data_IF_771412647080
#
_entry.id   IF_771412647080
#
_cell.length_a   1.000
_cell.length_b   1.000
_cell.length_c   1.000
_cell.angle_alpha   90.00
_cell.angle_beta   90.00
_cell.angle_gamma   90.00
#
_symmetry.space_group_name_H-M   'P 1'
#
loop_
_entity.id
_entity.type
_entity.pdbx_description
1 polymer ?
#
# COMPACT_ATOMS: atom_id res chain seq x y z
N UNK A 1 -33.96 15.99 -38.34
CA UNK A 1 -32.81 15.57 -38.64
C UNK A 1 -32.72 14.69 -37.20
N UNK A 2 -32.05 13.78 -37.23
CA UNK A 2 -32.59 12.46 -35.95
C UNK A 2 -30.59 13.32 -35.09
N UNK A 3 -31.29 13.30 -33.39
CA UNK A 3 -29.94 14.29 -32.81
C UNK A 3 -28.59 13.56 -33.52
N UNK A 4 -27.43 14.07 -32.75
CA UNK A 4 -26.12 13.30 -32.69
C UNK A 4 -26.46 12.29 -31.96
N UNK A 5 -26.39 11.04 -32.41
CA UNK A 5 -25.78 9.89 -31.33
C UNK A 5 -24.42 10.37 -31.08
N UNK A 6 -24.87 10.83 -29.59
CA UNK A 6 -23.50 11.14 -28.63
C UNK A 6 -22.82 9.34 -28.71
N UNK A 7 -22.01 9.07 -29.89
CA UNK A 7 -21.52 8.10 -29.54
C UNK A 7 -20.54 7.57 -27.89
N UNK A 8 -21.38 7.07 -26.84
CA UNK A 8 -20.84 6.34 -25.82
C UNK A 8 -19.51 5.97 -25.74
N UNK A 9 -18.94 6.71 -24.57
CA UNK A 9 -17.33 6.72 -24.55
C UNK A 9 -17.05 5.11 -24.62
N UNK A 10 -16.45 4.46 -25.11
CA UNK A 10 -16.23 2.86 -25.32
C UNK A 10 -15.55 3.02 -23.69
N UNK A 11 -16.00 2.02 -22.82
CA UNK A 11 -15.51 1.55 -21.39
C UNK A 11 -14.05 1.64 -21.86
N UNK A 12 -12.84 2.62 -21.08
CA UNK A 12 -11.49 1.99 -20.86
C UNK A 12 -11.94 0.68 -20.53
N UNK A 13 -10.82 -0.19 -20.87
CA UNK A 13 -10.06 -1.42 -20.45
C UNK A 13 -9.66 -1.13 -19.51
N UNK A 14 -10.48 -2.03 -18.03
CA UNK A 14 -10.01 -2.34 -16.85
C UNK A 14 -8.64 -2.44 -16.89
N UNK A 15 -7.92 -1.47 -15.56
CA UNK A 15 -7.06 -1.29 -15.53
C UNK A 15 -6.41 -2.79 -15.10
N UNK A 16 -5.19 -3.03 -14.94
CA UNK A 16 -5.00 -4.78 -14.86
C UNK A 16 -4.94 -4.90 -12.85
N UNK A 17 -5.71 -6.24 -12.76
CA UNK A 17 -5.58 -5.70 -11.66
C UNK A 17 -4.95 -5.71 -10.80
N UNK A 18 -4.77 -4.67 -9.55
CA UNK A 18 -3.86 -4.38 -9.15
C UNK A 18 -3.67 -5.41 -7.50
N UNK A 19 -2.89 -5.67 -6.89
CA UNK A 19 -1.66 -6.67 -6.28
C UNK A 19 -2.74 -5.41 -4.87
N UNK A 20 -3.50 -5.51 -3.63
CA UNK A 20 -4.21 -5.15 -3.25
C UNK A 20 -2.81 -4.80 -2.00
N UNK A 21 -3.11 -3.45 -1.56
CA UNK A 21 -1.69 -2.49 -0.57
C UNK A 21 -1.54 -3.00 0.30
N UNK A 22 -0.85 -3.45 1.64
CA UNK A 22 -0.64 -3.80 2.78
C UNK A 22 -2.15 -3.35 3.60
N UNK A 23 -2.12 -1.97 3.04
CA UNK A 23 -3.16 -1.37 3.77
C UNK A 23 -4.85 -2.00 3.80
N UNK A 24 -5.17 -2.16 2.13
CA UNK A 24 -6.38 -2.88 2.24
C UNK A 24 -6.34 -4.54 2.78
N UNK A 25 -5.49 -4.98 2.58
CA UNK A 25 -5.06 -6.61 3.06
C UNK A 25 -5.16 -7.05 4.53
N UNK A 26 -4.82 -5.23 5.73
CA UNK A 26 -4.97 -5.30 6.65
C UNK A 26 -5.96 -4.55 7.24
N UNK A 27 -7.00 -4.55 6.31
CA UNK A 27 -7.87 -3.46 6.89
C UNK A 27 -8.89 -4.06 7.91
N UNK A 28 -8.73 -5.06 7.77
CA UNK A 28 -10.16 -5.81 8.74
C UNK A 28 -8.92 -6.62 10.23
N UNK A 29 -7.82 -6.06 10.06
CA UNK A 29 -6.90 -6.23 11.15
C UNK A 29 -7.44 -5.19 12.35
N UNK A 30 -7.15 -5.62 13.62
CA UNK A 30 -7.72 -4.54 14.87
C UNK A 30 -6.75 -3.58 14.58
N UNK A 31 -6.79 -2.24 15.67
CA UNK A 31 -6.36 -1.37 15.52
C UNK A 31 -4.69 -1.63 16.27
N UNK A 32 -4.55 -2.59 17.08
CA UNK A 32 -3.29 -2.70 17.62
C UNK A 32 -2.55 -3.52 16.91
N UNK A 33 -3.14 -4.69 16.03
CA UNK A 33 -2.86 -5.63 15.31
C UNK A 33 -2.33 -5.31 13.78
N UNK A 34 -2.84 -4.09 13.08
CA UNK A 34 -2.81 -3.49 12.17
C UNK A 34 -1.31 -2.94 11.54
N UNK A 35 -0.38 -2.67 12.75
CA UNK A 35 1.09 -2.15 12.41
C UNK A 35 1.74 -3.59 11.96
N UNK A 36 1.12 -4.49 12.80
CA UNK A 36 2.57 -5.88 12.53
C UNK A 36 2.00 -6.38 11.27
N UNK A 37 0.40 -6.50 10.70
CA UNK A 37 0.16 -6.73 9.70
C UNK A 37 0.64 -6.39 8.18
N UNK A 38 0.70 -4.97 8.66
CA UNK A 38 1.11 -4.35 7.49
C UNK A 38 2.44 -4.40 7.28
N UNK A 39 3.89 -5.02 8.54
CA UNK A 39 5.11 -4.74 8.68
C UNK A 39 5.27 -6.32 7.85
N UNK A 40 4.83 -7.25 8.29
CA UNK A 40 4.60 -8.79 7.31
C UNK A 40 4.53 -8.84 6.20
N UNK A 41 2.61 -7.65 5.47
CA UNK A 41 3.00 -7.40 4.26
C UNK A 41 3.71 -7.06 3.28
N UNK A 42 4.63 -6.15 4.30
CA UNK A 42 5.96 -4.94 3.15
C UNK A 42 6.77 -6.17 3.30
N UNK A 43 6.91 -7.56 4.12
CA UNK A 43 8.08 -8.11 3.64
C UNK A 43 8.01 -9.42 2.38
N UNK A 44 6.63 -9.53 1.84
CA UNK A 44 6.43 -10.20 0.70
C UNK A 44 7.08 -9.27 -0.33
N UNK A 45 7.97 -9.93 -1.51
CA UNK A 45 8.67 -9.27 -2.58
C UNK A 45 7.83 -8.46 -3.02
N UNK A 46 6.31 -8.81 -3.52
CA UNK A 46 5.59 -8.25 -4.89
C UNK A 46 4.81 -7.14 -3.75
N UNK A 47 5.12 -6.91 -2.44
CA UNK A 47 4.85 -5.48 -1.91
C UNK A 47 5.85 -4.66 -1.40
N UNK A 48 6.75 -5.02 -1.82
CA UNK A 48 8.26 -4.44 -1.30
C UNK A 48 8.35 -2.78 -1.78
N UNK A 49 7.59 -2.85 -2.80
CA UNK A 49 7.65 -1.08 -3.82
C UNK A 49 6.83 -0.61 -3.53
N UNK A 50 5.95 -1.03 -2.85
CA UNK A 50 4.51 0.02 -2.63
C UNK A 50 5.03 1.07 -1.17
N UNK A 51 4.22 2.11 -1.64
CA UNK A 51 4.66 3.28 -0.99
C UNK A 51 4.78 3.44 0.51
N UNK A 52 3.56 2.37 0.77
CA UNK A 52 3.78 2.17 2.28
C UNK A 52 4.62 1.10 3.00
N UNK A 53 4.95 0.54 2.38
CA UNK A 53 6.41 -0.31 2.19
C UNK A 53 7.67 0.46 2.26
N UNK A 54 7.59 1.53 1.97
CA UNK A 54 9.31 2.15 2.10
C UNK A 54 9.14 3.15 2.74
N UNK A 55 7.92 3.74 2.95
CA UNK A 55 7.79 4.91 4.34
C UNK A 55 8.21 3.88 5.66
N UNK A 56 7.36 2.28 5.67
CA UNK A 56 7.72 1.73 7.18
C UNK A 56 8.90 1.54 7.02
N UNK A 57 9.66 1.47 6.27
CA UNK A 57 11.42 0.68 6.00
C UNK A 57 11.88 1.95 6.88
N UNK A 58 11.31 2.91 5.89
CA UNK A 58 12.64 4.21 6.60
C UNK A 58 12.17 4.54 8.45
N UNK A 59 10.94 4.04 8.65
CA UNK A 59 10.80 4.08 10.11
C UNK A 59 11.45 3.73 11.09
N UNK A 60 11.67 2.26 10.47
CA UNK A 60 12.21 0.98 11.22
C UNK A 60 13.79 1.86 11.03
N UNK A 61 13.88 1.79 10.42
CA UNK A 61 15.55 2.36 10.30
C UNK A 61 15.64 3.06 11.02
N UNK A 62 15.18 4.47 11.00
CA UNK A 62 15.28 5.30 11.76
C UNK A 62 15.25 5.55 13.07
N UNK A 63 14.39 4.54 13.63
CA UNK A 63 14.54 3.62 14.81
C UNK A 63 15.16 2.92 15.52
N UNK A 64 15.94 2.38 14.90
CA UNK A 64 17.08 1.63 15.06
C UNK A 64 18.36 2.57 15.54
N UNK A 65 18.59 3.81 14.42
CA UNK A 65 19.49 4.74 14.71
C UNK A 65 19.15 5.08 16.14
N UNK A 66 18.32 5.64 16.34
CA UNK A 66 17.80 5.98 17.57
C UNK A 66 18.14 5.22 18.28
N UNK A 67 17.89 4.29 18.36
CA UNK A 67 18.60 3.05 19.66
C UNK A 67 19.94 2.48 19.78
N UNK A 68 20.50 2.94 18.43
CA UNK A 68 21.96 2.91 18.59
C UNK A 68 22.67 4.22 19.18
N UNK A 69 21.94 5.26 18.91
CA UNK A 69 22.41 6.81 19.77
C UNK A 69 22.51 6.72 21.03
N UNK A 70 20.91 6.60 21.97
CA UNK A 70 20.71 6.71 22.96
C UNK A 70 21.98 5.41 23.78
N UNK A 71 22.56 6.23 24.57
CA UNK A 71 23.11 5.41 25.60
C UNK A 71 22.51 4.97 26.65
N UNK A 72 22.45 3.63 26.99
CA UNK A 72 21.93 2.96 27.87
C UNK A 72 22.70 3.31 29.48
#
# INVERSE_FOLDING_TARGET
APPPVVAEPKPRPAPPPRLPSPQEVCADSSFLARPMCIHQECQKPSQANQAICVENRRRYEADEQRRRQTPN
#
